data_IF_067192649571
#
_entry.id   IF_067192649571
#
_cell.length_a   1.000
_cell.length_b   1.000
_cell.length_c   1.000
_cell.angle_alpha   90.00
_cell.angle_beta   90.00
_cell.angle_gamma   90.00
#
_symmetry.space_group_name_H-M   'P 1'
#
loop_
_entity.id
_entity.type
_entity.pdbx_description
1 polymer ?
#
# COMPACT_ATOMS: atom_id res chain seq x y z
N UNK A 1 6.75 11.73 -15.75
CA UNK A 1 6.55 11.34 -17.31
C UNK A 1 4.79 10.99 -16.84
N UNK A 2 4.07 11.33 -17.65
CA UNK A 2 2.57 10.99 -17.55
C UNK A 2 2.41 9.75 -18.32
N UNK A 3 1.43 8.47 -17.55
CA UNK A 3 1.36 7.27 -18.15
C UNK A 3 -0.59 7.21 -18.28
N UNK A 4 -1.18 8.41 -17.00
CA UNK A 4 -2.10 8.16 -16.88
C UNK A 4 -3.16 9.19 -16.81
N UNK A 5 -4.38 9.69 -17.75
CA UNK A 5 -5.08 10.19 -17.18
C UNK A 5 -7.02 10.25 -17.57
N UNK A 6 -7.73 10.67 -16.40
CA UNK A 6 -8.86 9.87 -16.70
C UNK A 6 -9.43 11.65 -16.71
N UNK A 7 -8.98 12.37 -16.34
CA UNK A 7 -9.71 13.76 -16.63
C UNK A 7 -10.83 13.92 -17.78
N UNK A 8 -12.13 13.89 -17.73
CA UNK A 8 -12.89 14.51 -18.76
C UNK A 8 -13.13 12.62 -19.42
N UNK A 9 -12.89 11.62 -19.05
CA UNK A 9 -12.87 10.73 -19.62
C UNK A 9 -14.14 9.50 -18.52
N UNK A 10 -15.12 9.44 -18.73
CA UNK A 10 -15.83 8.74 -17.94
C UNK A 10 -15.73 7.05 -18.28
N UNK A 11 -14.60 6.41 -17.49
CA UNK A 11 -13.97 5.28 -17.29
C UNK A 11 -13.74 4.36 -16.26
N UNK A 12 -14.13 3.31 -15.91
CA UNK A 12 -14.10 2.74 -14.48
C UNK A 12 -12.89 1.59 -14.52
N UNK A 13 -12.01 1.75 -15.86
CA UNK A 13 -10.73 0.98 -15.82
C UNK A 13 -9.75 2.16 -17.02
N UNK A 14 -8.22 1.77 -16.16
CA UNK A 14 -7.09 2.43 -17.47
C UNK A 14 -6.99 1.71 -18.67
N UNK A 15 -6.98 0.04 -18.68
CA UNK A 15 -6.41 -0.54 -19.29
C UNK A 15 -4.80 -0.93 -19.15
N UNK A 16 -4.38 -1.80 -19.85
CA UNK A 16 -3.21 -1.98 -19.55
C UNK A 16 -2.04 -0.74 -20.05
N UNK A 17 -1.16 -0.61 -18.52
CA UNK A 17 -0.68 0.97 -19.14
C UNK A 17 1.02 -0.08 -19.19
N UNK A 18 1.74 0.26 -20.34
CA UNK A 18 2.64 -0.51 -20.57
C UNK A 18 3.96 0.68 -20.54
N UNK A 19 4.83 0.25 -19.77
CA UNK A 19 5.95 1.12 -19.55
C UNK A 19 7.12 0.45 -20.47
N UNK A 20 7.95 0.83 -21.44
CA UNK A 20 9.35 0.35 -21.05
C UNK A 20 10.53 0.99 -20.60
N UNK A 21 10.19 1.84 -19.92
CA UNK A 21 11.49 3.08 -19.02
C UNK A 21 11.41 2.29 -17.49
N UNK A 22 12.83 2.45 -17.35
CA UNK A 22 12.63 2.14 -15.51
C UNK A 22 12.49 2.91 -14.72
N UNK A 23 11.36 2.74 -13.74
CA UNK A 23 10.92 4.40 -12.77
C UNK A 23 10.98 2.79 -11.49
N UNK A 24 11.47 3.62 -10.78
CA UNK A 24 11.48 3.75 -8.73
C UNK A 24 10.38 3.96 -7.86
N UNK A 25 9.48 5.02 -8.68
CA UNK A 25 8.33 5.24 -7.82
C UNK A 25 7.03 5.71 -8.92
N UNK A 26 5.86 5.65 -8.78
CA UNK A 26 4.72 6.16 -9.43
C UNK A 26 3.98 7.03 -8.30
N UNK A 27 4.22 8.23 -9.23
CA UNK A 27 2.55 9.08 -8.12
C UNK A 27 1.79 9.05 -9.13
N UNK A 28 0.70 8.57 -8.00
CA UNK A 28 -0.46 9.34 -7.84
C UNK A 28 -1.43 10.30 -7.41
N UNK A 29 -1.71 10.58 -8.80
CA UNK A 29 -3.18 11.71 -7.98
C UNK A 29 -4.43 11.67 -8.26
N UNK A 30 -5.57 12.31 -7.30
CA UNK A 30 -6.77 11.93 -7.61
C UNK A 30 -7.82 13.40 -7.02
N UNK A 31 -8.82 13.62 -7.47
CA UNK A 31 -9.47 14.55 -7.14
C UNK A 31 -10.61 14.12 -5.63
N UNK A 32 -9.97 12.84 -5.53
CA UNK A 32 -10.53 12.50 -4.55
C UNK A 32 -9.72 12.24 -3.21
N UNK A 33 -10.24 12.50 -1.80
CA UNK A 33 -9.48 12.56 -0.54
C UNK A 33 -9.17 10.58 -0.45
N UNK A 34 -7.89 10.61 0.48
CA UNK A 34 -7.28 9.41 0.13
C UNK A 34 -8.07 8.60 0.98
N UNK A 35 -8.73 8.93 2.40
CA UNK A 35 -9.96 8.01 2.67
C UNK A 35 -11.39 7.68 1.49
N UNK A 36 -11.24 8.79 0.91
CA UNK A 36 -12.69 8.41 -0.04
C UNK A 36 -11.64 7.09 -1.51
N UNK A 37 -10.81 6.69 -1.51
CA UNK A 37 -10.77 5.78 -2.19
C UNK A 37 -11.31 4.71 -1.48
N UNK A 38 -12.48 4.09 -2.19
CA UNK A 38 -13.03 3.06 -1.32
C UNK A 38 -13.04 1.56 -2.60
N UNK A 39 -13.42 2.18 -4.20
CA UNK A 39 -13.26 0.89 -4.98
C UNK A 39 -12.35 0.71 -6.20
N UNK A 40 -11.47 1.63 -5.54
CA UNK A 40 -9.99 2.11 -6.55
C UNK A 40 -9.39 0.83 -6.29
N UNK A 41 -8.64 0.40 -6.78
CA UNK A 41 -7.93 -1.48 -6.84
C UNK A 41 -6.63 -0.81 -8.26
N UNK A 42 -5.28 -1.35 -8.07
CA UNK A 42 -4.19 -1.19 -8.35
C UNK A 42 -3.75 -2.36 -8.61
N UNK A 43 -3.37 -2.94 -9.81
CA UNK A 43 -2.10 -4.16 -10.21
C UNK A 43 -0.66 -3.71 -10.59
N UNK A 44 0.20 -3.76 -10.25
CA UNK A 44 1.79 -3.76 -10.75
C UNK A 44 2.06 -4.83 -10.99
N UNK A 45 2.71 -5.06 -12.33
CA UNK A 45 4.03 -6.22 -12.45
C UNK A 45 4.71 -5.77 -13.52
N UNK A 46 5.99 -6.64 -13.05
CA UNK A 46 7.17 -6.66 -14.33
C UNK A 46 6.92 -7.81 -15.21
N UNK A 47 6.82 -7.49 -16.35
CA UNK A 47 6.95 -8.69 -17.20
C UNK A 47 8.16 -8.88 -17.58
N UNK A 48 8.74 -9.89 -17.60
CA UNK A 48 10.23 -10.38 -17.63
C UNK A 48 10.47 -11.76 -18.40
N UNK A 49 11.32 -11.73 -19.05
CA UNK A 49 11.76 -13.01 -20.01
C UNK A 49 11.91 -14.14 -19.05
N UNK A 50 13.07 -13.30 -17.96
CA UNK A 50 12.83 -15.17 -16.73
C UNK A 50 11.91 -15.04 -16.19
N UNK A 51 10.66 -14.17 -16.44
CA UNK A 51 9.37 -14.84 -15.51
C UNK A 51 9.13 -13.79 -15.01
N UNK A 52 7.38 -13.16 -14.84
CA UNK A 52 7.39 -12.26 -14.40
C UNK A 52 7.15 -12.00 -12.65
N UNK A 53 7.68 -10.81 -12.19
CA UNK A 53 7.33 -10.43 -10.90
C UNK A 53 5.98 -9.54 -10.87
N UNK A 54 5.44 -10.12 -10.10
CA UNK A 54 4.41 -9.69 -9.38
C UNK A 54 4.58 -8.77 -7.83
N UNK A 55 4.41 -7.08 -8.27
CA UNK A 55 4.52 -6.21 -7.13
C UNK A 55 3.58 -6.43 -6.49
N UNK A 56 2.18 -6.25 -6.70
CA UNK A 56 1.00 -6.20 -6.14
C UNK A 56 0.38 -7.49 -5.72
N UNK A 57 0.63 -8.72 -6.10
CA UNK A 57 -0.05 -10.11 -6.59
C UNK A 57 -1.27 -10.06 -6.80
N UNK A 58 -1.47 -9.25 -8.16
CA UNK A 58 -3.23 -9.07 -8.52
C UNK A 58 -3.93 -7.26 -8.08
N UNK A 59 -4.60 -7.29 -8.38
CA UNK A 59 -5.30 -6.14 -7.65
C UNK A 59 -5.52 -6.17 -6.00
N UNK A 60 -4.95 -4.92 -5.73
CA UNK A 60 -4.61 -4.47 -4.66
C UNK A 60 -5.63 -3.42 -4.30
N UNK A 61 -6.02 -2.69 -3.27
CA UNK A 61 -7.04 -1.40 -2.76
C UNK A 61 -6.07 -0.38 -2.75
N UNK A 62 -6.08 0.79 -3.95
CA UNK A 62 -5.36 1.33 -4.15
C UNK A 62 -5.01 2.54 -2.79
N UNK A 63 -5.74 2.90 -2.07
CA UNK A 63 -5.86 3.38 -0.82
C UNK A 63 -4.54 2.47 0.12
N UNK A 64 -4.91 1.05 0.40
CA UNK A 64 -3.59 0.07 0.98
C UNK A 64 -2.25 0.37 0.28
N UNK A 65 -2.15 0.48 -0.85
CA UNK A 65 -1.14 0.33 -1.74
C UNK A 65 -0.38 1.71 -1.38
N UNK A 66 -1.25 3.06 -1.30
CA UNK A 66 -0.66 4.76 -1.10
C UNK A 66 -0.09 4.52 0.73
N UNK A 67 -0.93 3.58 1.39
CA UNK A 67 -0.27 3.97 2.62
C UNK A 67 0.86 2.73 2.85
N UNK A 68 1.31 1.96 2.69
CA UNK A 68 2.66 0.95 2.09
C UNK A 68 3.22 1.59 1.95
N UNK A 69 3.37 2.63 0.58
CA UNK A 69 4.36 3.14 -0.24
C UNK A 69 5.18 4.32 0.41
N UNK A 70 4.10 5.09 1.11
CA UNK A 70 4.52 6.28 1.82
C UNK A 70 4.80 6.01 2.59
N UNK A 71 4.93 5.10 3.91
CA UNK A 71 5.32 4.91 5.44
C UNK A 71 6.84 5.06 5.10
N UNK A 72 7.37 5.43 6.22
CA UNK A 72 8.95 6.55 6.13
C UNK A 72 9.45 7.59 4.98
N UNK A 73 8.54 7.76 4.11
CA UNK A 73 8.43 8.30 2.51
C UNK A 73 7.94 9.69 2.84
N UNK A 74 7.79 10.61 1.61
CA UNK A 74 6.80 11.58 1.62
C UNK A 74 5.30 11.57 1.75
N UNK A 75 4.89 12.61 2.48
CA UNK A 75 3.76 13.36 2.91
C UNK A 75 3.11 13.09 1.64
N UNK A 76 1.94 11.91 2.20
CA UNK A 76 0.24 12.25 1.17
C UNK A 76 0.00 13.71 1.01
N UNK A 77 0.01 14.26 0.16
CA UNK A 77 -0.41 15.77 -0.14
C UNK A 77 -1.18 16.01 -0.84
N UNK A 78 -1.67 17.39 -1.25
CA UNK A 78 -2.74 18.06 -1.71
C UNK A 78 -2.59 19.59 -2.77
N UNK A 79 -3.10 19.90 -3.46
CA UNK A 79 -2.63 20.47 -4.57
C UNK A 79 -4.28 20.93 -4.83
N UNK A 80 -4.14 22.24 -5.75
CA UNK A 80 -5.35 23.20 -6.59
C UNK A 80 -6.46 21.85 -6.98
N UNK A 81 -5.65 21.20 -7.83
CA UNK A 81 -6.27 20.47 -8.66
C UNK A 81 -6.61 19.23 -8.43
N UNK A 82 -5.98 18.43 -7.00
CA UNK A 82 -6.23 16.57 -6.73
C UNK A 82 -6.17 16.94 -5.05
N UNK A 83 -6.85 16.37 -4.74
CA UNK A 83 -6.88 16.12 -2.85
C UNK A 83 -6.00 15.17 -2.51
N UNK A 84 -6.06 13.98 -3.04
CA UNK A 84 -4.61 13.20 -2.97
C UNK A 84 -3.27 13.46 -3.60
N UNK A 85 -2.01 13.73 -3.34
CA UNK A 85 -0.94 13.06 -4.15
C UNK A 85 -0.02 12.44 -3.29
N UNK A 86 0.25 11.24 -4.40
CA UNK A 86 1.22 10.43 -3.10
C UNK A 86 2.50 9.65 -4.50
N UNK A 87 3.46 10.00 -4.20
CA UNK A 87 4.48 9.17 -4.64
C UNK A 87 4.56 8.04 -3.80
N UNK A 88 4.43 6.59 -4.80
CA UNK A 88 4.69 5.58 -4.26
C UNK A 88 6.00 5.16 -4.82
N UNK A 89 6.98 4.57 -4.00
CA UNK A 89 7.67 3.38 -4.17
C UNK A 89 7.19 2.14 -4.61
N UNK A 90 8.09 1.74 -5.94
CA UNK A 90 7.93 0.21 -6.38
C UNK A 90 8.86 -0.70 -6.25
N UNK A 91 10.23 0.08 -5.93
CA UNK A 91 11.65 -0.65 -6.22
C UNK A 91 12.42 0.48 -4.85
N UNK A 92 13.20 -0.58 -4.42
CA UNK A 92 14.30 -0.07 -3.56
C UNK A 92 15.42 0.30 -4.59
N UNK A 93 16.31 1.48 -3.34
CA UNK A 93 17.70 1.95 -4.89
C UNK A 93 17.27 2.20 -5.75
N UNK A 94 16.25 2.60 -6.28
CA UNK A 94 16.56 3.21 -7.02
C UNK A 94 15.31 2.64 -8.46
N UNK A 95 15.10 2.68 -9.89
CA UNK A 95 14.36 2.45 -10.73
C UNK A 95 14.51 0.99 -11.39
N UNK A 96 13.71 0.40 -11.33
CA UNK A 96 13.72 -1.53 -11.68
C UNK A 96 14.38 -1.59 -12.96
N UNK A 97 15.57 -2.45 -12.47
CA UNK A 97 15.96 -2.67 -13.35
C UNK A 97 15.47 -3.59 -14.84
N UNK A 98 15.32 -3.28 -15.95
CA UNK A 98 14.96 -3.49 -17.38
C UNK A 98 15.65 -4.47 -18.28
N UNK A 99 15.51 -5.53 -18.94
CA UNK A 99 16.35 -5.61 -20.03
C UNK A 99 15.59 -5.15 -21.14
N UNK A 100 15.94 -5.58 -22.49
CA UNK A 100 15.39 -4.76 -23.89
C UNK A 100 14.19 -5.46 -24.00
N UNK A 101 13.61 -6.78 -23.30
CA UNK A 101 12.22 -6.87 -23.48
C UNK A 101 11.17 -6.58 -22.33
N UNK A 102 11.78 -6.28 -21.50
CA UNK A 102 10.92 -5.72 -19.99
C UNK A 102 9.98 -5.23 -20.37
N UNK A 103 9.12 -5.26 -19.46
CA UNK A 103 8.33 -4.37 -19.11
C UNK A 103 7.29 -3.83 -18.09
N UNK A 104 7.34 -3.03 -17.34
CA UNK A 104 6.33 -2.32 -16.25
C UNK A 104 4.63 -2.29 -16.62
N UNK A 105 3.38 -3.07 -16.34
CA UNK A 105 2.51 -2.84 -16.64
C UNK A 105 1.71 -2.88 -15.40
N UNK A 106 1.09 -1.25 -15.58
CA UNK A 106 -0.14 -0.83 -14.30
C UNK A 106 -0.87 -0.53 -14.98
N UNK A 107 -2.40 -1.34 -14.64
CA UNK A 107 -3.67 -1.29 -14.15
C UNK A 107 -4.23 -0.76 -13.28
N UNK A 108 -5.54 0.05 -13.27
CA UNK A 108 -6.20 0.33 -12.15
C UNK A 108 -7.71 0.02 -12.71
N UNK A 109 -8.34 -0.39 -11.84
CA UNK A 109 -9.96 -0.50 -11.67
C UNK A 109 -10.72 0.06 -10.69
N UNK A 110 -11.77 -0.38 -10.60
CA UNK A 110 -12.96 0.28 -10.06
C UNK A 110 -13.04 2.07 -10.12
N UNK A 111 -12.58 2.67 -10.89
CA UNK A 111 -12.43 3.81 -10.60
C UNK A 111 -13.93 4.90 -10.99
N UNK A 112 -14.23 5.82 -10.28
CA UNK A 112 -15.10 6.58 -10.28
C UNK A 112 -15.49 7.33 -11.32
N UNK A 113 -16.34 7.08 -12.29
CA UNK A 113 -16.60 7.90 -13.66
C UNK A 113 -16.63 9.45 -13.27
N UNK A 114 -16.57 9.92 -11.89
CA UNK A 114 -17.03 11.54 -11.75
C UNK A 114 -15.50 12.04 -11.16
N UNK A 115 -14.83 11.28 -11.10
CA UNK A 115 -13.20 11.42 -10.67
C UNK A 115 -12.24 11.66 -11.50
N UNK A 116 -11.13 12.50 -11.03
CA UNK A 116 -9.87 12.16 -12.11
C UNK A 116 -8.79 11.40 -11.38
N UNK A 117 -8.48 10.81 -11.75
CA UNK A 117 -6.99 10.07 -11.38
C UNK A 117 -6.25 10.40 -12.92
N UNK A 118 -4.56 10.55 -11.89
CA UNK A 118 -3.44 10.84 -12.76
C UNK A 118 -2.35 9.90 -12.62
N UNK A 119 -1.89 9.12 -13.18
CA UNK A 119 -0.92 8.58 -13.26
C UNK A 119 0.94 8.78 -13.46
N UNK A 120 1.52 9.24 -12.92
CA UNK A 120 3.30 9.36 -13.46
C UNK A 120 4.28 8.55 -12.99
N UNK A 121 5.16 8.47 -13.52
CA UNK A 121 6.37 7.14 -13.48
C UNK A 121 7.68 8.27 -13.32
N UNK A 122 7.94 8.12 -12.11
CA UNK A 122 9.79 8.44 -11.59
C UNK A 122 10.52 8.19 -12.12
N UNK A 123 11.16 8.74 -12.96
CA UNK A 123 12.81 8.03 -13.74
C UNK A 123 13.67 8.39 -12.30
N UNK A 124 14.61 7.33 -12.07
CA UNK A 124 15.74 7.24 -11.51
C UNK A 124 17.15 6.82 -11.96
N UNK A 125 18.53 7.60 -11.64
CA UNK A 125 19.48 7.46 -12.60
C UNK A 125 20.44 5.97 -11.88
N UNK A 126 20.07 5.57 -11.00
CA UNK A 126 20.36 4.14 -10.60
C UNK A 126 19.24 3.17 -11.06
N UNK A 127 19.26 1.76 -11.37
CA UNK A 127 18.71 1.08 -11.20
C UNK A 127 19.01 -0.27 -9.99
N UNK A 128 17.73 -1.05 -9.48
CA UNK A 128 18.31 -2.13 -8.68
C UNK A 128 16.68 -3.06 -9.18
N UNK A 129 17.57 -4.28 -8.51
CA UNK A 129 16.82 -5.56 -8.85
C UNK A 129 15.64 -5.99 -7.72
N UNK A 130 15.68 -4.84 -6.65
CA UNK A 130 14.75 -4.90 -5.77
C UNK A 130 13.32 -4.67 -5.51
N UNK A 131 12.68 -4.98 -6.35
CA UNK A 131 11.28 -4.46 -6.29
C UNK A 131 10.32 -5.25 -5.31
N UNK A 132 9.62 -4.41 -4.84
CA UNK A 132 8.60 -4.11 -3.50
C UNK A 132 7.73 -5.37 -4.20
N UNK A 133 7.29 -6.23 -3.14
CA UNK A 133 6.21 -6.72 -2.92
C UNK A 133 5.22 -7.04 -1.85
N UNK A 134 3.81 -7.07 -2.33
CA UNK A 134 2.54 -6.83 -0.86
C UNK A 134 2.13 -8.04 -1.09
N UNK A 135 1.27 -8.70 0.34
CA UNK A 135 0.64 -10.27 0.20
C UNK A 135 -0.37 -9.61 1.04
N UNK A 136 -1.65 -9.95 0.73
CA UNK A 136 -2.66 -9.71 1.68
C UNK A 136 -3.25 -11.13 2.18
N UNK A 137 -3.15 -10.75 3.33
CA UNK A 137 -3.66 -11.78 4.20
C UNK A 137 -4.74 -11.47 5.28
N UNK A 138 -5.67 -12.67 4.95
CA UNK A 138 -6.94 -12.36 5.52
C UNK A 138 -7.41 -13.45 6.84
N UNK A 139 -8.10 -12.77 7.45
CA UNK A 139 -8.96 -13.98 8.43
C UNK A 139 -10.75 -14.27 8.31
N UNK A 140 -11.20 -14.66 8.30
CA UNK A 140 -12.18 -15.25 7.74
C UNK A 140 -13.51 -14.89 8.88
N UNK A 141 -14.57 -14.90 8.46
CA UNK A 141 -15.81 -13.97 9.56
C UNK A 141 -15.88 -15.40 10.89
N UNK A 142 -15.38 -16.89 10.66
CA UNK A 142 -15.58 -17.87 11.45
C UNK A 142 -14.62 -18.17 12.22
N UNK A 143 -13.34 -17.63 11.95
CA UNK A 143 -11.78 -17.83 12.51
C UNK A 143 -11.77 -16.57 13.59
N UNK A 144 -12.06 -17.34 14.89
CA UNK A 144 -11.47 -16.18 16.40
C UNK A 144 -9.87 -15.88 16.42
N UNK A 145 -9.07 -16.84 16.03
CA UNK A 145 -7.92 -16.64 16.07
C UNK A 145 -6.76 -17.24 14.57
N UNK A 146 -6.20 -16.01 14.43
CA UNK A 146 -4.91 -16.46 13.21
C UNK A 146 -3.83 -16.10 13.60
N UNK A 147 -2.85 -16.64 13.26
CA UNK A 147 -1.25 -16.25 13.58
C UNK A 147 -1.27 -16.05 11.95
N UNK A 148 -0.60 -14.93 11.72
CA UNK A 148 0.29 -14.38 10.03
C UNK A 148 1.43 -14.51 10.77
N UNK A 149 2.16 -15.22 9.48
CA UNK A 149 4.18 -15.38 9.25
C UNK A 149 4.25 -13.89 8.77
N UNK A 150 4.72 -13.17 9.13
CA UNK A 150 5.31 -11.48 9.02
C UNK A 150 7.02 -11.47 9.06
N UNK A 151 7.69 -12.70 9.20
CA UNK A 151 9.21 -12.64 9.09
C UNK A 151 9.77 -12.29 7.35
N UNK A 152 10.34 -11.03 7.76
CA UNK A 152 10.72 -10.53 6.34
C UNK A 152 9.80 -9.35 5.81
N UNK A 153 9.30 -9.00 6.64
CA UNK A 153 7.95 -8.23 5.98
C UNK A 153 8.63 -6.89 6.77
N UNK A 154 8.74 -5.29 6.54
CA UNK A 154 9.06 -4.10 7.37
C UNK A 154 7.50 -3.67 7.84
N UNK A 155 6.55 -3.82 7.35
CA UNK A 155 5.83 -2.93 7.29
C UNK A 155 4.15 -3.75 7.05
N UNK A 156 3.11 -3.69 7.85
CA UNK A 156 1.88 -4.29 7.59
C UNK A 156 0.87 -3.09 7.98
N UNK A 157 -0.38 -3.34 7.48
CA UNK A 157 -1.45 -2.63 7.39
C UNK A 157 -2.54 -3.82 7.75
N UNK A 158 -3.57 -3.44 9.05
CA UNK A 158 -4.19 -3.89 9.88
C UNK A 158 -5.62 -3.08 9.53
N UNK A 159 -6.53 -3.34 9.37
CA UNK A 159 -8.09 -3.61 9.16
C UNK A 159 -8.44 -2.68 10.43
N UNK A 160 -8.49 -1.75 10.76
CA UNK A 160 -9.17 -1.00 12.18
C UNK A 160 -10.47 -1.26 12.71
N UNK A 161 -10.51 -2.02 13.14
CA UNK A 161 -12.29 -3.03 13.35
C UNK A 161 -12.12 -3.04 14.80
N UNK A 162 -13.10 -2.63 15.41
CA UNK A 162 -13.75 -2.71 16.73
C UNK A 162 -14.05 -4.41 17.10
N UNK A 163 -14.15 -5.21 16.07
CA UNK A 163 -14.26 -6.34 16.38
C UNK A 163 -12.69 -7.19 16.92
N UNK A 164 -11.95 -6.74 16.77
CA UNK A 164 -10.34 -7.29 17.37
C UNK A 164 -10.36 -6.84 18.70
N UNK A 165 -10.16 -7.71 18.89
CA UNK A 165 -9.90 -7.88 20.62
C UNK A 165 -8.40 -7.41 21.34
N UNK A 166 -7.54 -8.08 20.76
CA UNK A 166 -6.42 -8.69 21.05
C UNK A 166 -5.11 -8.91 19.69
N UNK A 167 -4.12 -8.34 19.59
CA UNK A 167 -3.11 -8.44 18.76
C UNK A 167 -1.89 -8.71 19.74
N UNK A 168 -1.32 -9.67 19.19
CA UNK A 168 -0.10 -10.85 20.05
C UNK A 168 0.88 -10.54 18.80
N UNK A 169 2.12 -9.68 19.24
CA UNK A 169 3.80 -9.94 18.27
C UNK A 169 4.58 -10.63 18.58
N UNK A 170 4.53 -11.69 18.41
CA UNK A 170 5.92 -12.75 18.29
C UNK A 170 7.70 -11.99 17.53
N UNK A 171 8.18 -11.61 18.40
CA UNK A 171 9.38 -11.26 18.08
C UNK A 171 10.42 -11.84 18.01
N UNK A 172 11.58 -11.57 17.42
CA UNK A 172 12.90 -12.41 17.22
C UNK A 172 13.73 -12.74 18.47
N UNK A 173 13.79 -13.96 18.85
CA UNK A 173 14.31 -14.50 20.33
C UNK A 173 12.55 -15.20 20.96
N UNK A 174 11.66 -15.14 20.31
CA UNK A 174 10.24 -15.77 21.01
C UNK A 174 9.42 -15.05 21.67
N UNK A 175 9.96 -13.79 22.30
CA UNK A 175 9.17 -12.87 23.29
C UNK A 175 7.61 -12.40 22.70
N UNK A 176 6.92 -12.71 22.81
CA UNK A 176 5.39 -12.22 23.02
C UNK A 176 4.89 -11.31 23.73
N UNK A 177 4.49 -10.13 23.06
CA UNK A 177 3.87 -8.81 23.82
C UNK A 177 2.64 -8.63 22.96
N UNK A 178 1.60 -8.61 23.88
CA UNK A 178 0.37 -8.92 23.75
C UNK A 178 -0.70 -6.92 23.40
N UNK A 179 -0.52 -6.36 22.88
CA UNK A 179 -1.84 -5.05 22.42
C UNK A 179 -2.77 -5.02 22.43
N UNK A 180 -3.24 -4.04 23.06
CA UNK A 180 -4.65 -3.88 22.36
C UNK A 180 -4.75 -2.98 20.78
N UNK A 181 -5.96 -2.43 20.45
CA UNK A 181 -6.25 -1.97 19.19
C UNK A 181 -5.80 -0.68 19.49
N UNK A 182 -5.85 -0.11 20.48
CA UNK A 182 -5.64 1.46 21.23
C UNK A 182 -4.01 1.57 21.07
N UNK A 183 -3.23 0.68 21.99
CA UNK A 183 -2.06 0.70 21.70
C UNK A 183 -1.43 0.72 20.64
N UNK A 184 -1.79 0.22 19.90
CA UNK A 184 -1.40 0.03 18.39
C UNK A 184 -1.47 1.54 17.75
N UNK A 185 -2.63 1.69 17.46
CA UNK A 185 -3.21 3.02 17.14
C UNK A 185 -2.51 4.02 17.59
N UNK A 186 -1.57 3.99 18.77
CA UNK A 186 -0.96 4.82 19.40
C UNK A 186 0.82 5.04 19.09
N UNK A 187 0.64 3.20 18.83
CA UNK A 187 2.35 3.13 18.23
C UNK A 187 2.33 3.19 16.74
N UNK A 188 1.11 3.18 15.60
CA UNK A 188 1.22 3.67 14.76
C UNK A 188 1.62 4.95 14.21
N UNK A 189 1.35 5.84 15.37
CA UNK A 189 1.45 7.14 14.86
C UNK A 189 2.80 7.91 15.65
N UNK A 190 3.65 7.15 16.38
CA UNK A 190 4.79 7.38 17.05
C UNK A 190 5.95 7.03 16.57
N UNK A 191 5.74 6.09 15.97
CA UNK A 191 6.75 5.53 15.09
C UNK A 191 6.43 5.22 13.26
N UNK A 192 7.31 6.53 12.97
CA UNK A 192 7.46 6.96 11.64
C UNK A 192 6.03 7.04 11.06
N UNK A 193 4.80 7.94 11.69
CA UNK A 193 3.16 8.11 11.26
C UNK A 193 3.75 8.46 9.93
N UNK A 194 2.55 8.10 9.05
CA UNK A 194 1.94 8.20 7.58
C UNK A 194 1.31 9.64 7.80
N UNK A 195 1.85 10.82 7.53
CA UNK A 195 1.43 12.18 7.27
C UNK A 195 0.67 12.64 5.69
N UNK A 196 -1.08 12.97 6.20
CA UNK A 196 -2.06 13.50 4.94
C UNK A 196 -2.00 14.78 5.27
N UNK A 197 -1.27 15.32 4.22
CA UNK A 197 -1.48 17.06 4.47
C UNK A 197 -2.83 17.18 3.30
N UNK A 198 -3.61 18.06 3.81
CA UNK A 198 -5.31 18.08 3.55
C UNK A 198 -5.43 19.86 2.61
N UNK A 199 -6.06 19.74 1.78
CA UNK A 199 -6.40 21.30 1.04
C UNK A 199 -6.73 22.53 2.08
N UNK A 200 -7.47 22.08 2.83
CA UNK A 200 -7.75 22.49 4.10
C UNK A 200 -6.57 23.40 5.02
N UNK A 201 -5.50 22.64 4.73
CA UNK A 201 -3.91 22.74 5.22
C UNK A 201 -3.97 22.16 6.77
N UNK A 202 -4.88 21.24 6.87
CA UNK A 202 -5.09 20.18 7.91
C UNK A 202 -3.79 18.99 7.62
N UNK A 203 -3.08 18.57 8.82
CA UNK A 203 -2.50 17.46 9.02
C UNK A 203 -3.47 16.29 9.60
N UNK A 204 -3.36 15.05 8.91
CA UNK A 204 -4.07 13.46 9.27
C UNK A 204 -2.69 12.36 9.40
N UNK A 205 -2.96 12.23 10.69
CA UNK A 205 -1.84 11.44 11.00
C UNK A 205 -2.42 9.79 11.47
N UNK A 206 -3.89 10.14 11.56
CA UNK A 206 -4.44 8.72 12.27
C UNK A 206 -5.62 8.42 11.35
N UNK A 207 -5.65 7.02 10.11
CA UNK A 207 -6.88 6.50 9.58
C UNK A 207 -7.80 5.87 10.00
N UNK A 208 -8.67 6.00 9.55
CA UNK A 208 -10.13 6.01 10.21
C UNK A 208 -10.15 3.92 10.40
N UNK A 209 -9.73 3.59 9.33
CA UNK A 209 -10.44 2.07 9.06
C UNK A 209 -8.72 1.58 8.83
N UNK A 210 -7.44 2.07 8.94
CA UNK A 210 -6.50 1.09 8.94
C UNK A 210 -5.56 1.06 10.36
N UNK A 211 -4.65 0.63 10.86
CA UNK A 211 -3.88 0.87 11.44
C UNK A 211 -2.40 0.34 10.54
N UNK A 212 -1.03 1.22 10.88
CA UNK A 212 -0.25 1.13 10.43
C UNK A 212 1.03 0.33 11.19
N UNK A 213 1.45 -0.54 11.11
CA UNK A 213 2.14 -1.55 12.03
C UNK A 213 3.54 -1.69 11.85
N UNK A 214 4.66 -1.32 11.97
CA UNK A 214 5.64 -1.27 11.92
C UNK A 214 6.97 -2.92 12.07
N UNK A 215 7.26 -3.53 11.02
CA UNK A 215 7.43 -5.25 11.68
C UNK A 215 8.65 -5.68 12.04
N UNK A 216 9.95 -4.47 12.11
CA UNK A 216 11.04 -4.83 12.50
C UNK A 216 11.47 -5.55 13.98
N UNK A 217 11.90 -6.75 13.38
CA UNK A 217 12.23 -7.96 14.21
C UNK A 217 10.94 -8.49 14.65
N UNK A 218 9.82 -8.63 13.94
CA UNK A 218 8.44 -9.23 14.31
C UNK A 218 8.63 -10.65 13.50
N UNK A 219 8.49 -11.72 13.94
CA UNK A 219 8.06 -12.90 13.45
C UNK A 219 6.79 -13.32 12.97
N UNK A 220 6.12 -12.86 13.95
CA UNK A 220 4.57 -13.01 13.30
C UNK A 220 3.40 -12.31 14.53
N UNK A 221 2.14 -12.18 13.81
CA UNK A 221 1.12 -11.52 14.50
C UNK A 221 -0.36 -12.37 14.62
N UNK A 222 -0.18 -12.69 15.63
CA UNK A 222 -2.01 -13.55 15.66
C UNK A 222 -2.77 -11.89 16.35
N UNK A 223 -3.38 -12.49 15.60
CA UNK A 223 -4.77 -11.50 15.48
C UNK A 223 -5.88 -12.39 16.61
N UNK A 224 -6.39 -11.76 17.15
CA UNK A 224 -8.32 -12.43 18.73
C UNK A 224 -9.25 -11.36 17.85
N UNK A 225 -10.13 -11.93 17.45
CA UNK A 225 -11.16 -11.39 16.57
C UNK A 225 -13.02 -11.88 17.26
N UNK A 226 -14.02 -11.10 17.61
CA UNK A 226 -14.99 -11.63 17.44
C UNK A 226 -15.58 -12.21 16.39
N UNK A 227 -16.37 -13.17 16.17
CA UNK A 227 -17.39 -13.69 14.68
C UNK A 227 -18.08 -12.75 14.09
N UNK A 228 -18.10 -13.05 12.90
CA UNK A 228 -18.65 -12.13 12.05
C UNK A 228 -18.15 -11.12 11.00
N UNK A 229 -16.92 -10.48 11.25
CA UNK A 229 -16.07 -9.91 10.91
C UNK A 229 -15.04 -10.56 10.19
N UNK A 230 -14.60 -10.05 8.25
CA UNK A 230 -13.56 -10.60 8.12
C UNK A 230 -12.07 -9.40 8.55
N UNK A 231 -10.98 -9.55 8.47
CA UNK A 231 -10.35 -8.92 9.12
C UNK A 231 -8.55 -9.10 8.33
N UNK A 232 -8.60 -7.88 7.50
CA UNK A 232 -7.19 -8.20 7.06
C UNK A 232 -5.77 -7.70 7.27
N UNK A 233 -5.04 -8.31 7.32
CA UNK A 233 -3.38 -7.82 7.33
C UNK A 233 -2.74 -7.80 5.82
N UNK A 234 -2.47 -7.05 5.41
CA UNK A 234 -1.81 -6.72 4.03
C UNK A 234 -0.04 -6.45 4.82
N UNK A 235 1.15 -7.52 4.46
CA UNK A 235 2.29 -6.66 4.75
C UNK A 235 3.22 -6.46 3.41
N UNK A 236 4.04 -5.55 3.29
CA UNK A 236 4.95 -4.93 2.66
C UNK A 236 6.36 -5.93 3.10
N UNK A 237 6.96 -6.20 1.90
CA UNK A 237 8.46 -7.06 1.89
C UNK A 237 9.28 -6.40 0.86
N UNK A 238 10.27 -5.60 1.61
CA UNK A 238 11.88 -5.37 1.26
C UNK A 238 12.52 -6.71 0.73
N UNK A 239 12.98 -5.59 -0.35
CA UNK A 239 13.52 -7.13 -1.34
C UNK A 239 14.89 -7.89 -0.96
#
# INVERSE_FOLDING_TARGET
MEIFNSQGKNITKSGVLVLNKAIGSVIFSSSLDVEALTTEQIKIEVEKLTGNEEITKGYMDLKDFIYLTTFKGDAITSDVNYKTTAQCEICEDGAIQLGEKDVIKIELIGLKTAETYVINGIEEPQTSVKTLSFENKSMSQDDKSKTFEVAHCDLAILDNADSIIEVAYTYEGGVVVKYTLHELRVLSRSIDPLAYVRQDGSVKCAFASKIQLPLFGVNSIEVRKAQGSIVNLIVRREA
#
